data_IF_368909665347
#
_entry.id   IF_368909665347
#
_cell.length_a   1.000
_cell.length_b   1.000
_cell.length_c   1.000
_cell.angle_alpha   90.00
_cell.angle_beta   90.00
_cell.angle_gamma   90.00
#
_symmetry.space_group_name_H-M   'P 1'
#
loop_
_entity.id
_entity.type
_entity.pdbx_description
1 polymer ?
#
# COMPACT_ATOMS: atom_id res chain seq x y z
N UNK A 1 7.33 10.76 -4.84
CA UNK A 1 8.75 11.02 -4.21
C UNK A 1 9.81 10.38 -5.03
N UNK A 2 9.60 9.24 -4.39
CA UNK A 2 10.61 8.23 -5.09
C UNK A 2 11.27 8.31 -6.40
N UNK A 3 10.06 8.77 -7.51
CA UNK A 3 10.31 8.85 -8.86
C UNK A 3 11.56 10.62 -8.96
N UNK A 4 10.92 11.23 -8.51
CA UNK A 4 11.95 12.10 -8.31
C UNK A 4 12.73 12.47 -7.69
N UNK A 5 12.96 11.68 -6.58
CA UNK A 5 14.48 11.42 -5.75
C UNK A 5 15.68 10.94 -6.80
N UNK A 6 14.85 9.87 -7.50
CA UNK A 6 15.70 8.45 -8.50
C UNK A 6 16.00 9.73 -9.62
N UNK A 7 15.08 10.42 -10.35
CA UNK A 7 14.92 11.09 -11.49
C UNK A 7 16.29 12.38 -11.00
N UNK A 8 15.91 13.26 -9.99
CA UNK A 8 16.33 14.67 -9.81
C UNK A 8 17.97 14.43 -8.74
N UNK A 9 18.46 13.53 -8.52
CA UNK A 9 19.38 13.92 -6.93
C UNK A 9 20.47 12.49 -7.40
N UNK A 10 19.68 11.17 -7.71
CA UNK A 10 20.47 10.00 -8.09
C UNK A 10 21.20 9.53 -9.37
N UNK A 11 20.28 10.62 -10.28
CA UNK A 11 20.29 9.65 -11.72
C UNK A 11 20.71 10.65 -13.19
N UNK A 12 20.52 11.99 -12.53
CA UNK A 12 20.75 13.28 -13.59
C UNK A 12 19.86 12.85 -14.97
N UNK A 13 18.28 12.98 -14.41
CA UNK A 13 17.46 12.48 -15.13
C UNK A 13 17.35 11.54 -16.22
N UNK A 14 17.86 9.87 -15.08
CA UNK A 14 17.30 8.72 -15.77
C UNK A 14 16.05 8.69 -16.06
N UNK A 15 15.33 8.89 -17.27
CA UNK A 15 14.06 7.79 -17.15
C UNK A 15 14.08 6.26 -17.16
N UNK A 16 15.31 5.63 -17.58
CA UNK A 16 15.12 3.82 -17.60
C UNK A 16 15.17 3.90 -15.78
N UNK A 17 16.08 4.60 -14.77
CA UNK A 17 16.03 4.09 -13.02
C UNK A 17 14.91 4.44 -12.80
N UNK A 18 14.22 5.51 -13.20
CA UNK A 18 12.95 6.10 -13.22
C UNK A 18 11.80 4.83 -13.59
N UNK A 19 12.29 4.52 -14.41
CA UNK A 19 11.21 3.00 -15.20
C UNK A 19 11.05 2.39 -14.22
N UNK A 20 12.46 1.58 -14.12
CA UNK A 20 12.70 0.49 -12.92
C UNK A 20 12.41 0.24 -11.47
N UNK A 21 11.88 2.25 -10.69
CA UNK A 21 12.02 1.86 -9.77
C UNK A 21 10.62 1.99 -9.50
N UNK A 22 9.87 2.27 -10.47
CA UNK A 22 8.06 2.17 -10.87
C UNK A 22 8.37 0.68 -11.15
N UNK A 23 8.38 0.16 -11.84
CA UNK A 23 8.22 -1.29 -12.41
C UNK A 23 8.34 -2.03 -11.30
N UNK A 24 9.59 -1.85 -10.21
CA UNK A 24 9.37 -2.87 -9.22
C UNK A 24 8.63 -2.41 -8.16
N UNK A 25 7.80 -1.17 -8.16
CA UNK A 25 6.65 -0.85 -7.37
C UNK A 25 5.29 -1.20 -7.79
N UNK A 26 5.58 -2.11 -8.59
CA UNK A 26 3.95 -2.10 -9.56
C UNK A 26 4.15 -3.53 -9.49
N UNK A 27 5.15 -4.18 -9.86
CA UNK A 27 5.69 -5.68 -10.12
C UNK A 27 4.98 -6.50 -9.02
N UNK A 28 5.33 -6.55 -7.72
CA UNK A 28 4.90 -7.36 -6.22
C UNK A 28 3.15 -7.58 -7.07
N UNK A 29 2.05 -6.09 -6.95
CA UNK A 29 0.72 -6.56 -7.23
C UNK A 29 0.73 -6.94 -8.36
N UNK A 30 1.32 -7.29 -9.13
CA UNK A 30 1.42 -7.93 -10.68
C UNK A 30 1.12 -9.80 -10.39
N UNK A 31 2.61 -10.17 -9.70
CA UNK A 31 2.58 -10.94 -9.08
C UNK A 31 2.09 -11.81 -7.67
N UNK A 32 1.77 -10.83 -6.93
CA UNK A 32 1.18 -11.98 -5.98
C UNK A 32 -0.42 -11.45 -5.48
N UNK A 33 -0.83 -10.67 -6.59
CA UNK A 33 -2.41 -10.37 -6.55
C UNK A 33 -3.29 -11.63 -6.46
N UNK A 34 -2.93 -12.24 -6.62
CA UNK A 34 -3.87 -13.71 -6.49
C UNK A 34 -4.25 -14.32 -5.11
N UNK A 35 -2.43 -14.45 -4.88
CA UNK A 35 -2.06 -14.75 -3.69
C UNK A 35 -2.43 -14.11 -2.63
N UNK A 36 -2.44 -12.68 -2.56
CA UNK A 36 -2.92 -11.60 -1.35
C UNK A 36 -4.35 -11.64 -0.98
N UNK A 37 -5.36 -12.40 -2.13
CA UNK A 37 -6.67 -11.88 -1.96
C UNK A 37 -6.77 -12.92 -1.12
N UNK A 38 -6.00 -14.39 -1.55
CA UNK A 38 -6.37 -15.81 -0.54
C UNK A 38 -5.97 -15.33 0.66
N UNK A 39 -5.13 -14.60 1.00
CA UNK A 39 -4.17 -14.37 2.27
C UNK A 39 -5.23 -13.69 3.35
N UNK A 40 -6.01 -12.18 2.40
CA UNK A 40 -6.56 -11.42 3.70
C UNK A 40 -7.55 -12.39 3.44
N UNK A 41 -8.72 -12.76 3.08
CA UNK A 41 -9.53 -13.79 3.00
C UNK A 41 -9.20 -14.69 4.49
N UNK A 42 -8.01 -15.21 4.84
CA UNK A 42 -7.73 -16.12 5.98
C UNK A 42 -7.21 -15.33 7.38
N UNK A 43 -6.49 -14.39 7.07
CA UNK A 43 -6.01 -13.41 8.16
C UNK A 43 -6.91 -13.01 8.92
N UNK A 44 -6.66 -12.26 10.12
CA UNK A 44 -7.16 -11.37 11.12
C UNK A 44 -6.68 -9.93 9.95
N UNK A 45 -7.79 -9.12 9.54
CA UNK A 45 -7.43 -8.33 8.56
C UNK A 45 -6.81 -7.05 9.23
N UNK A 46 -7.10 -6.72 10.47
CA UNK A 46 -6.92 -5.81 11.53
C UNK A 46 -5.33 -5.67 11.87
N UNK A 47 -4.85 -7.08 12.60
CA UNK A 47 -3.33 -7.31 12.72
C UNK A 47 -2.87 -7.25 11.44
N UNK A 48 -3.23 -7.95 10.06
CA UNK A 48 -2.12 -7.52 8.84
C UNK A 48 -1.85 -6.21 8.67
N UNK A 49 -2.89 -5.62 8.74
CA UNK A 49 -2.93 -4.21 8.14
C UNK A 49 -2.07 -3.14 9.03
N UNK A 50 -2.00 -3.59 10.41
CA UNK A 50 -1.29 -3.18 11.47
C UNK A 50 0.68 -3.98 10.73
N UNK A 51 0.33 -4.76 10.38
CA UNK A 51 1.84 -5.27 10.04
C UNK A 51 2.52 -4.43 8.85
N UNK A 52 1.09 -4.38 7.48
CA UNK A 52 1.69 -3.86 6.46
C UNK A 52 2.03 -2.47 6.36
N UNK A 53 0.90 -1.61 7.01
CA UNK A 53 1.57 -0.26 7.72
C UNK A 53 2.59 0.40 8.46
N UNK A 54 2.96 -0.85 9.20
CA UNK A 54 4.14 -0.48 9.53
C UNK A 54 5.24 -1.12 8.96
N UNK A 55 5.47 -1.89 8.53
CA UNK A 55 6.25 -2.37 7.33
C UNK A 55 6.70 -0.75 6.13
N UNK A 56 5.66 -0.23 5.38
CA UNK A 56 5.80 0.93 4.74
C UNK A 56 5.93 1.78 5.58
N UNK A 57 6.16 2.46 6.42
CA UNK A 57 6.18 3.40 7.51
C UNK A 57 7.81 2.95 7.64
N UNK A 58 8.13 1.77 8.31
CA UNK A 58 9.86 1.53 8.38
C UNK A 58 10.50 1.75 7.35
N UNK A 59 9.75 1.39 6.07
CA UNK A 59 10.81 1.58 4.90
C UNK A 59 10.73 2.68 4.43
N UNK A 60 10.08 3.73 4.77
CA UNK A 60 10.10 4.81 4.56
C UNK A 60 11.01 5.82 5.44
N UNK A 61 10.66 5.61 6.48
CA UNK A 61 11.58 5.94 7.64
C UNK A 61 13.40 6.10 7.10
N UNK A 62 13.81 4.44 7.08
CA UNK A 62 14.93 4.40 6.25
C UNK A 62 15.38 5.23 5.19
N UNK A 63 14.32 5.57 4.55
CA UNK A 63 14.80 5.49 2.94
C UNK A 63 15.15 7.45 3.34
N UNK A 64 14.05 7.74 4.37
CA UNK A 64 14.05 9.57 4.77
C UNK A 64 15.56 9.59 5.20
N UNK A 65 16.35 8.55 6.43
CA UNK A 65 17.45 8.80 6.68
C UNK A 65 18.62 8.45 6.34
N UNK A 66 18.31 7.96 4.88
CA UNK A 66 19.25 7.72 4.26
C UNK A 66 19.73 8.89 3.38
N UNK A 67 18.44 9.59 2.85
CA UNK A 67 18.53 10.65 2.13
C UNK A 67 18.53 11.84 2.82
N UNK A 68 18.31 12.33 4.12
CA UNK A 68 18.93 13.22 4.42
C UNK A 68 20.27 13.29 5.35
N UNK A 69 21.03 12.07 5.63
CA UNK A 69 22.31 11.78 5.52
C UNK A 69 22.93 11.80 4.62
N UNK A 70 22.32 11.79 3.17
CA UNK A 70 23.49 12.17 2.15
C UNK A 70 23.68 10.96 1.86
N UNK A 71 23.66 9.58 2.08
CA UNK A 71 23.70 8.42 1.85
C UNK A 71 23.02 7.78 0.75
N UNK A 72 21.41 8.06 0.32
CA UNK A 72 21.13 7.48 -0.45
C UNK A 72 21.52 7.09 -1.81
N UNK A 73 21.41 5.43 -2.24
CA UNK A 73 22.05 5.25 -3.39
C UNK A 73 20.51 4.72 -4.35
N UNK A 74 20.51 4.35 -5.20
CA UNK A 74 19.86 4.15 -6.47
C UNK A 74 19.10 2.64 -5.96
N UNK A 75 20.21 1.39 -5.65
CA UNK A 75 19.19 0.47 -5.15
C UNK A 75 18.88 0.77 -4.23
N UNK A 76 19.07 1.75 -2.69
CA UNK A 76 18.09 1.63 -1.58
C UNK A 76 16.79 2.00 -1.75
N UNK A 77 16.60 2.73 -3.00
CA UNK A 77 15.12 3.57 -3.60
C UNK A 77 14.58 2.36 -4.32
N UNK A 78 15.03 1.01 -4.79
CA UNK A 78 14.98 0.13 -5.61
C UNK A 78 14.29 -0.90 -4.48
N UNK A 79 15.06 -1.18 -3.75
CA UNK A 79 14.77 -2.30 -2.39
C UNK A 79 13.42 -1.45 -1.19
N UNK A 80 12.94 -0.22 -1.49
CA UNK A 80 12.53 0.92 -0.62
C UNK A 80 10.64 0.73 -2.04
N UNK A 81 11.32 0.35 -2.97
CA UNK A 81 9.94 0.11 -4.07
C UNK A 81 9.55 -1.09 -4.11
N UNK A 82 10.02 -2.11 -4.28
CA UNK A 82 10.06 -3.31 -4.13
C UNK A 82 9.27 -3.98 -2.81
N UNK A 83 9.57 -3.33 -1.89
CA UNK A 83 9.27 -3.42 -0.09
C UNK A 83 7.72 -2.93 -0.17
N UNK A 84 7.71 -1.30 -0.36
CA UNK A 84 6.65 -0.74 -0.38
C UNK A 84 5.61 -1.75 -1.28
N UNK A 85 6.30 -1.49 -2.68
CA UNK A 85 5.17 -2.56 -3.58
C UNK A 85 4.58 -4.35 -3.03
N UNK A 86 5.48 -5.02 -2.63
CA UNK A 86 4.56 -6.40 -2.27
C UNK A 86 3.76 -5.47 -0.56
N UNK A 87 3.73 -5.07 0.50
CA UNK A 87 3.44 -4.58 1.31
C UNK A 87 2.08 -3.73 0.91
N UNK A 88 1.64 -3.33 -0.43
CA UNK A 88 0.85 -3.04 -1.27
C UNK A 88 -0.18 -3.65 -1.89
N UNK A 89 0.71 -4.77 -2.09
CA UNK A 89 -0.09 -5.94 -2.98
C UNK A 89 -1.21 -6.29 -1.37
N UNK A 90 -0.59 -6.76 -0.64
CA UNK A 90 -1.21 -7.30 0.52
C UNK A 90 -2.31 -6.34 1.51
N UNK A 91 -1.84 -5.24 1.10
CA UNK A 91 -2.78 -4.07 2.36
C UNK A 91 -4.11 -3.84 1.28
N UNK A 92 -3.87 -4.29 0.12
CA UNK A 92 -5.06 -3.00 -0.77
C UNK A 92 -6.43 -4.16 -0.56
N UNK A 93 -6.44 -5.81 -1.00
CA UNK A 93 -7.26 -6.86 -0.58
C UNK A 93 -7.87 -6.36 1.08
N UNK A 94 -6.83 -6.96 1.83
CA UNK A 94 -7.18 -6.65 3.33
C UNK A 94 -8.14 -5.18 3.93
N UNK A 95 -7.50 -3.85 3.33
CA UNK A 95 -8.15 -3.17 3.43
C UNK A 95 -9.97 -2.93 3.10
N UNK A 96 -9.39 -3.60 1.78
CA UNK A 96 -11.40 -3.57 0.71
C UNK A 96 -12.04 -4.56 2.15
N UNK A 97 -11.78 -6.07 2.68
CA UNK A 97 -12.67 -6.04 3.69
C UNK A 97 -12.54 -6.32 4.92
N UNK A 98 -11.24 -5.29 5.25
CA UNK A 98 -11.67 -4.95 6.47
C UNK A 98 -12.54 -3.46 6.72
N UNK A 99 -12.39 -2.19 5.51
CA UNK A 99 -13.77 -1.65 4.81
C UNK A 99 -15.19 -2.44 4.99
N UNK A 100 -15.05 -3.09 5.06
CA UNK A 100 -17.01 -3.59 4.92
C UNK A 100 -16.96 -4.43 6.16
N UNK A 101 -16.24 -4.57 7.73
CA UNK A 101 -16.96 -5.02 8.62
C UNK A 101 -16.73 -4.12 9.46
N UNK A 102 -16.63 -2.61 9.04
CA UNK A 102 -16.69 -1.41 10.07
C UNK A 102 -17.83 -0.79 10.26
N UNK A 103 -19.15 -1.21 9.28
CA UNK A 103 -20.32 -1.17 8.52
C UNK A 103 -20.91 -2.04 8.60
N UNK A 104 -22.48 -1.43 8.92
CA UNK A 104 -23.75 -2.94 9.01
C UNK A 104 -23.76 -2.82 6.91
N UNK A 105 -24.33 -3.91 6.43
CA UNK A 105 -24.81 -4.39 5.38
C UNK A 105 -25.56 -3.17 4.61
N UNK A 106 -26.00 -2.36 4.94
CA UNK A 106 -26.93 -1.55 4.62
C UNK A 106 -25.78 -0.44 4.33
N UNK A 107 -24.85 -0.03 4.70
CA UNK A 107 -24.10 1.13 4.82
C UNK A 107 -23.56 0.58 3.75
N UNK A 108 -22.76 -0.21 3.44
CA UNK A 108 -21.63 -0.79 2.77
C UNK A 108 -21.28 -0.08 1.47
N UNK A 109 -22.46 0.22 0.19
CA UNK A 109 -22.25 0.74 -0.80
C UNK A 109 -21.70 2.22 0.16
N UNK A 110 -22.18 2.70 0.67
CA UNK A 110 -21.62 4.27 1.11
C UNK A 110 -20.25 4.14 1.53
N UNK A 111 -19.75 3.36 2.13
CA UNK A 111 -18.85 3.07 3.05
C UNK A 111 -17.48 2.69 1.81
N UNK A 112 -17.49 1.92 0.58
CA UNK A 112 -16.92 1.58 -0.32
C UNK A 112 -16.84 3.04 -1.34
N UNK A 113 -17.75 3.17 -1.03
CA UNK A 113 -18.28 4.63 -2.07
C UNK A 113 -17.19 5.72 -1.62
N UNK A 114 -17.39 6.09 -0.09
CA UNK A 114 -16.63 6.79 0.38
C UNK A 114 -15.00 6.70 0.76
N UNK A 115 -14.60 5.09 0.82
CA UNK A 115 -13.32 4.93 0.63
C UNK A 115 -12.14 5.04 -0.74
N UNK A 116 -13.33 4.64 -1.93
CA UNK A 116 -13.09 4.94 -3.29
C UNK A 116 -12.81 6.63 -3.23
N UNK A 117 -13.33 6.97 -3.18
CA UNK A 117 -13.37 8.70 -3.56
C UNK A 117 -12.40 9.07 -2.66
N UNK A 118 -12.09 9.28 -1.07
CA UNK A 118 -11.10 8.91 -0.35
C UNK A 118 -9.74 8.97 -1.10
N UNK A 119 -9.26 7.39 -1.40
CA UNK A 119 -8.44 7.19 -2.23
C UNK A 119 -7.70 8.16 -3.40
N UNK A 120 -9.00 8.22 -4.12
CA UNK A 120 -8.71 9.25 -5.22
C UNK A 120 -8.81 10.29 -5.14
N UNK A 121 -9.04 11.05 -4.31
CA UNK A 121 -8.46 12.84 -3.59
C UNK A 121 -7.81 12.56 -3.40
N UNK A 122 -6.58 11.49 -2.34
CA UNK A 122 -5.20 11.41 -2.20
C UNK A 122 -4.61 11.00 -2.82
N UNK A 123 -5.36 10.48 -3.91
CA UNK A 123 -4.00 10.04 -5.49
C UNK A 123 -3.88 11.31 -6.09
N UNK A 124 -4.96 12.05 -6.85
CA UNK A 124 -4.57 13.49 -7.33
C UNK A 124 -4.09 14.43 -6.36
N UNK A 125 -4.18 14.82 -4.88
CA UNK A 125 -3.74 16.06 -3.93
C UNK A 125 -2.17 15.05 -3.62
N UNK A 126 -2.02 14.34 -3.03
CA UNK A 126 -0.54 13.73 -2.75
C UNK A 126 0.43 14.16 -3.98
N UNK A 127 0.50 13.98 -5.10
CA UNK A 127 1.69 14.25 -5.89
C UNK A 127 1.44 15.68 -5.64
N UNK A 128 0.88 16.47 -5.70
CA UNK A 128 0.42 18.35 -5.47
C UNK A 128 1.36 18.49 -3.97
N UNK A 129 0.66 18.04 -3.09
CA UNK A 129 1.32 18.24 -1.83
C UNK A 129 2.66 17.96 -1.43
N UNK A 130 2.98 16.83 -2.69
CA UNK A 130 4.69 16.21 -2.05
C UNK A 130 5.75 17.04 -2.91
N UNK A 131 5.30 17.30 -3.97
CA UNK A 131 5.91 18.52 -4.36
C UNK A 131 5.66 20.23 -3.92
N UNK A 132 5.16 20.50 -2.92
CA UNK A 132 5.36 21.42 -2.25
C UNK A 132 6.41 21.44 -1.49
N UNK A 133 6.30 20.57 -0.11
CA UNK A 133 6.90 19.49 0.33
C UNK A 133 8.52 19.78 -0.05
N UNK A 134 8.51 19.21 -1.49
CA UNK A 134 9.83 19.10 -2.13
C UNK A 134 10.31 20.52 -2.28
N UNK A 135 9.66 21.58 -2.55
CA UNK A 135 10.33 22.85 -2.99
C UNK A 135 10.29 23.21 -1.44
N UNK A 136 9.97 23.13 -0.47
CA UNK A 136 10.12 24.27 0.43
C UNK A 136 11.40 23.47 1.95
N UNK A 137 11.07 22.36 1.82
CA UNK A 137 12.27 21.76 2.99
C UNK A 137 13.10 20.19 2.45
N UNK A 138 12.84 19.90 1.00
CA UNK A 138 13.79 19.33 0.35
C UNK A 138 12.72 17.68 0.55
N UNK A 139 13.40 16.90 -0.34
CA UNK A 139 12.92 15.20 -0.60
C UNK A 139 12.72 14.37 0.57
N UNK A 140 14.05 14.33 0.96
CA UNK A 140 14.28 13.51 2.44
C UNK A 140 13.13 14.11 3.47
N UNK A 141 12.49 15.36 3.94
CA UNK A 141 11.39 15.39 4.43
C UNK A 141 10.01 15.14 3.52
N UNK A 142 9.89 14.62 2.68
CA UNK A 142 8.94 13.85 2.16
C UNK A 142 8.56 13.09 2.59
N UNK A 143 9.80 11.65 2.50
CA UNK A 143 9.95 10.50 3.34
C UNK A 143 9.48 11.01 4.72
N UNK A 144 9.93 11.53 5.17
CA UNK A 144 9.86 11.52 6.98
C UNK A 144 8.29 11.75 6.90
N UNK A 145 7.80 12.68 6.33
CA UNK A 145 6.05 13.03 6.59
C UNK A 145 4.99 11.45 6.35
N UNK A 146 6.14 10.87 5.35
CA UNK A 146 5.21 9.51 4.37
C UNK A 146 5.40 8.47 5.44
N UNK A 147 6.34 8.60 6.40
CA UNK A 147 6.30 7.89 7.51
C UNK A 147 5.90 7.74 8.44
N UNK A 148 5.64 9.37 8.68
CA UNK A 148 4.35 9.48 9.88
C UNK A 148 3.34 9.33 9.55
N UNK A 149 2.75 9.12 8.35
CA UNK A 149 1.05 8.95 7.40
C UNK A 149 1.06 7.84 7.59
N UNK A 150 2.14 6.78 7.83
CA UNK A 150 1.40 5.55 7.83
C UNK A 150 1.79 5.11 9.50
N UNK A 151 2.15 5.96 10.38
CA UNK A 151 1.69 5.51 11.61
C UNK A 151 0.62 5.75 12.10
N UNK A 152 -0.11 6.91 11.82
CA UNK A 152 -1.27 7.07 12.15
C UNK A 152 -2.60 5.87 11.78
N UNK A 153 -2.40 5.36 10.90
CA UNK A 153 -3.62 4.52 10.75
C UNK A 153 -2.70 3.19 11.27
N UNK A 154 -2.04 2.66 11.25
CA UNK A 154 -1.50 1.83 12.19
C UNK A 154 -1.80 1.71 13.30
N UNK A 155 -1.69 3.35 14.46
CA UNK A 155 -1.89 3.16 15.81
C UNK A 155 -3.64 2.96 15.63
N UNK A 156 -4.65 3.94 14.86
CA UNK A 156 -5.64 3.63 14.59
C UNK A 156 -6.40 2.65 14.61
N UNK A 157 -5.82 1.50 14.02
CA UNK A 157 -6.20 0.33 13.87
C UNK A 157 -5.58 -0.61 14.98
N UNK A 158 -4.05 -0.54 15.83
CA UNK A 158 -3.94 -1.14 17.06
C UNK A 158 -5.17 -0.50 18.30
N UNK A 159 -5.42 0.78 18.37
CA UNK A 159 -6.14 1.14 18.88
C UNK A 159 -7.95 0.68 19.29
N UNK A 160 -8.15 0.19 18.37
CA UNK A 160 -9.61 -0.09 17.78
C UNK A 160 -10.11 -1.12 18.65
N UNK A 161 -11.57 -0.91 18.68
CA UNK A 161 -12.15 -2.25 19.69
C UNK A 161 -12.78 -3.59 18.50
N UNK A 162 -11.96 -4.36 18.64
CA UNK A 162 -12.53 -5.74 17.95
C UNK A 162 -13.98 -6.15 17.87
N UNK A 163 -14.30 -5.90 19.54
CA UNK A 163 -15.75 -6.16 19.56
C UNK A 163 -17.19 -5.09 19.01
N UNK A 164 -16.60 -4.26 18.32
CA UNK A 164 -17.15 -3.05 17.87
C UNK A 164 -17.29 -3.78 16.30
N UNK A 165 -16.71 -4.50 15.59
CA UNK A 165 -16.38 -5.21 14.01
C UNK A 165 -17.59 -5.65 13.36
N UNK A 166 -18.19 -5.99 12.57
CA UNK A 166 -19.33 -6.45 11.73
C UNK A 166 -18.44 -8.08 11.50
N UNK A 167 -19.05 -8.68 11.64
CA UNK A 167 -18.60 -10.08 11.58
C UNK A 167 -19.11 -10.76 9.91
N UNK A 168 -18.20 -10.45 9.24
CA UNK A 168 -18.28 -11.00 7.92
C UNK A 168 -18.25 -12.65 7.86
N UNK A 169 -19.61 -13.59 6.85
CA UNK A 169 -19.40 -14.96 6.87
C UNK A 169 -17.76 -15.14 6.54
N UNK A 170 -17.29 -16.01 6.81
CA UNK A 170 -15.78 -16.82 6.21
C UNK A 170 -16.30 -17.63 5.36
N UNK A 171 -15.24 -16.71 4.02
CA UNK A 171 -15.67 -17.94 2.74
C UNK A 171 -15.08 -19.60 2.96
N UNK A 172 -15.98 -20.29 2.90
CA UNK A 172 -15.41 -21.77 3.53
C UNK A 172 -14.35 -22.02 3.11
N UNK A 173 -13.49 -23.06 3.82
CA UNK A 173 -12.20 -23.19 2.60
C UNK A 173 -12.46 -24.46 2.37
N UNK A 174 -12.37 -23.89 0.68
CA UNK A 174 -12.39 -25.04 -0.01
C UNK A 174 -10.83 -25.13 -0.59
N UNK A 175 -10.87 -26.32 -0.85
CA UNK A 175 -9.48 -26.68 -1.19
C UNK A 175 -9.51 -26.43 -2.79
N UNK A 176 -8.38 -25.57 -3.25
CA UNK A 176 -8.72 -25.27 -4.99
C UNK A 176 -9.40 -24.36 -5.66
N UNK A 177 -9.92 -23.50 -4.98
CA UNK A 177 -10.23 -22.00 -5.25
C UNK A 177 -9.76 -21.28 -6.41
N UNK A 178 -8.15 -21.60 -6.64
CA UNK A 178 -7.79 -20.73 -7.21
C UNK A 178 -7.68 -21.41 -8.90
N UNK A 179 -7.96 -23.12 -8.72
CA UNK A 179 -7.96 -23.63 -9.90
C UNK A 179 -9.83 -23.37 -10.27
N UNK A 180 -10.77 -23.57 -9.51
CA UNK A 180 -11.88 -23.00 -9.86
C UNK A 180 -12.19 -22.02 -10.24
N UNK A 181 -11.36 -21.46 -9.90
CA UNK A 181 -11.56 -19.74 -10.36
C UNK A 181 -11.16 -19.79 -12.08
N UNK A 182 -9.98 -20.42 -12.39
CA UNK A 182 -8.96 -20.09 -13.53
C UNK A 182 -10.31 -21.32 -14.36
N UNK A 183 -10.73 -22.11 -13.57
CA UNK A 183 -11.40 -23.01 -14.98
C UNK A 183 -12.63 -22.15 -15.44
N UNK A 184 -13.35 -21.35 -14.39
CA UNK A 184 -14.60 -20.64 -14.52
C UNK A 184 -14.32 -19.55 -15.58
N UNK A 185 -13.19 -18.63 -15.37
CA UNK A 185 -13.05 -17.56 -16.34
C UNK A 185 -12.24 -18.82 -18.24
N UNK A 186 -12.10 -19.53 -17.67
CA UNK A 186 -11.57 -20.66 -18.70
C UNK A 186 -12.65 -20.90 -19.85
N UNK A 187 -14.00 -21.19 -19.09
CA UNK A 187 -15.16 -22.00 -19.28
C UNK A 187 -16.13 -20.91 -20.40
N UNK A 188 -15.58 -20.04 -19.44
CA UNK A 188 -17.01 -18.67 -20.08
C UNK A 188 -16.26 -17.61 -21.27
N UNK A 189 -15.38 -18.01 -21.03
CA UNK A 189 -14.33 -16.98 -22.14
C UNK A 189 -14.60 -17.47 -23.90
#
# INVERSE_FOLDING_TARGET
AQAWLVLRILTDDSAAATGTTTALQFLPALLLSAHAGLVADRVDQRRFLVVTQTVMGVVSAVLAADVLAGRAQLWHVYLAALATGAASAYDAPARQIFVARMVPSNDLANAVGLNSASFNAARLLGPAAAGLVIAWVGAGWVFVVNALTFLFPALALATMRVAELYDLPRAARAKGQVREGLAYVRHRG
#
